data_IF_127255443516
#
_entry.id   IF_127255443516
#
_cell.length_a   1.000
_cell.length_b   1.000
_cell.length_c   1.000
_cell.angle_alpha   90.00
_cell.angle_beta   90.00
_cell.angle_gamma   90.00
#
_symmetry.space_group_name_H-M   'P 1'
#
loop_
_entity.id
_entity.type
_entity.pdbx_description
1 polymer ?
#
# COMPACT_ATOMS: atom_id res chain seq x y z
N UNK A 1 -27.52 0.90 6.27
CA UNK A 1 -26.40 0.36 6.96
C UNK A 1 -25.51 -0.19 5.56
N UNK A 2 -24.66 0.73 4.65
CA UNK A 2 -24.06 -0.09 3.53
C UNK A 2 -22.57 -0.69 4.03
N UNK A 3 -22.90 -2.63 4.22
CA UNK A 3 -21.84 -2.90 4.83
C UNK A 3 -21.15 -3.31 3.08
N UNK A 4 -19.68 -2.13 2.81
CA UNK A 4 -19.27 -2.49 1.95
C UNK A 4 -18.64 -4.00 1.66
N UNK A 5 -18.83 -4.90 0.61
CA UNK A 5 -18.79 -5.85 0.62
C UNK A 5 -16.86 -5.92 0.86
N UNK A 6 -16.36 -7.26 1.92
CA UNK A 6 -14.89 -7.33 2.05
C UNK A 6 -14.20 -6.97 0.80
N UNK A 7 -13.57 -6.27 0.79
CA UNK A 7 -12.58 -5.96 -0.62
C UNK A 7 -11.62 -7.09 -0.69
N UNK A 8 -11.59 -8.26 -1.51
CA UNK A 8 -10.46 -9.29 -1.52
C UNK A 8 -9.80 -8.35 -2.73
N UNK A 9 -9.02 -7.29 -2.66
CA UNK A 9 -7.75 -7.00 -2.80
C UNK A 9 -6.48 -8.16 -2.74
N UNK A 10 -5.79 -8.74 -3.66
CA UNK A 10 -4.72 -9.47 -3.55
C UNK A 10 -4.31 -9.14 -2.75
N UNK A 11 -3.11 -9.66 -1.90
CA UNK A 11 -2.21 -8.92 -1.50
C UNK A 11 -0.64 -8.81 -1.99
N UNK A 12 0.48 -8.08 -1.62
CA UNK A 12 2.10 -8.66 -2.09
C UNK A 12 2.46 -9.50 -1.28
N UNK A 13 3.50 -10.18 -1.99
CA UNK A 13 4.18 -11.28 -1.44
C UNK A 13 5.23 -10.46 0.30
N UNK A 14 5.57 -10.77 0.89
CA UNK A 14 6.32 -10.08 1.97
C UNK A 14 7.65 -9.30 1.88
N UNK A 15 8.24 -9.89 0.54
CA UNK A 15 9.49 -9.17 -0.56
C UNK A 15 8.96 -7.43 -0.96
N UNK A 16 7.59 -8.14 -1.48
CA UNK A 16 7.67 -6.88 -2.44
C UNK A 16 6.83 -5.60 -1.44
N UNK A 17 6.16 -6.96 -0.33
CA UNK A 17 5.32 -5.15 0.59
C UNK A 17 6.81 -4.81 1.24
N UNK A 18 7.50 -5.47 1.07
CA UNK A 18 9.25 -5.12 2.32
C UNK A 18 9.31 -3.97 1.01
N UNK A 19 9.66 -4.10 -0.10
CA UNK A 19 10.28 -3.19 -0.63
C UNK A 19 9.47 -1.69 -1.00
N UNK A 20 7.95 -1.94 -1.32
CA UNK A 20 6.94 -0.80 -1.00
C UNK A 20 7.22 0.19 0.49
N UNK A 21 7.58 -0.89 1.65
CA UNK A 21 7.37 0.35 2.66
C UNK A 21 9.09 0.81 2.80
N UNK A 22 9.57 0.45 2.41
CA UNK A 22 11.05 1.01 2.40
C UNK A 22 11.13 2.19 1.65
N UNK A 23 10.44 1.87 0.35
CA UNK A 23 10.52 3.28 -0.87
C UNK A 23 9.25 4.26 0.71
N UNK A 24 8.45 4.01 0.44
CA UNK A 24 7.45 5.24 1.80
C UNK A 24 8.35 5.85 2.72
N UNK A 25 8.86 4.69 3.93
CA UNK A 25 9.43 5.60 4.76
C UNK A 25 10.60 6.27 4.47
N UNK A 26 11.30 5.65 3.45
CA UNK A 26 12.42 6.71 2.63
C UNK A 26 12.45 7.61 1.94
N UNK A 27 10.65 7.97 1.49
CA UNK A 27 9.96 9.25 0.59
C UNK A 27 10.46 9.31 -0.76
N UNK A 28 11.06 8.19 -1.12
CA UNK A 28 12.12 7.85 -2.45
C UNK A 28 10.85 7.63 -3.56
N UNK A 29 10.94 9.18 -4.04
CA UNK A 29 10.05 9.32 -5.31
C UNK A 29 8.66 8.89 -5.93
N UNK A 30 8.70 8.35 -7.22
CA UNK A 30 7.35 7.63 -7.96
C UNK A 30 7.59 6.38 -7.18
N UNK A 31 6.61 5.64 -7.14
CA UNK A 31 6.71 3.82 -6.98
C UNK A 31 5.70 3.23 -8.16
N UNK A 32 6.66 2.03 -8.54
CA UNK A 32 6.40 1.54 -9.34
C UNK A 32 5.60 0.04 -8.66
N UNK A 33 4.62 -0.65 -9.26
CA UNK A 33 3.83 -1.86 -8.51
C UNK A 33 4.78 -2.52 -9.43
N UNK A 34 5.50 -3.48 -8.08
CA UNK A 34 6.36 -4.57 -8.33
C UNK A 34 5.32 -5.78 -9.00
N UNK A 35 4.75 -6.12 -9.33
CA UNK A 35 3.82 -7.02 -10.08
C UNK A 35 3.91 -6.70 -11.63
N UNK A 36 3.33 -5.29 -11.64
CA UNK A 36 2.94 -5.17 -13.29
C UNK A 36 3.70 -3.67 -13.64
N UNK A 37 4.53 -3.03 -13.24
CA UNK A 37 5.48 -2.09 -13.47
C UNK A 37 4.59 -0.23 -13.08
N UNK A 38 3.12 -0.44 -13.23
CA UNK A 38 1.88 0.63 -12.96
C UNK A 38 2.63 1.49 -11.81
N UNK A 39 2.38 2.67 -11.94
CA UNK A 39 2.68 4.02 -11.06
C UNK A 39 1.95 3.31 -9.66
N UNK A 40 2.32 3.54 -8.33
CA UNK A 40 1.39 3.41 -7.12
C UNK A 40 1.66 4.22 -6.49
N UNK A 41 0.17 4.81 -6.07
CA UNK A 41 0.07 6.10 -5.34
C UNK A 41 -0.30 5.86 -3.64
N UNK A 42 0.33 6.03 -2.80
CA UNK A 42 0.10 6.09 -1.48
C UNK A 42 -0.91 7.01 -1.23
N UNK A 43 -1.90 6.59 -0.35
CA UNK A 43 -2.87 7.54 0.10
C UNK A 43 -2.43 7.29 1.98
N UNK A 44 -2.42 8.01 2.26
CA UNK A 44 -2.33 8.33 3.81
C UNK A 44 -3.40 8.68 4.37
N UNK A 45 -3.64 7.99 5.53
CA UNK A 45 -4.39 7.91 6.57
C UNK A 45 -3.89 8.18 7.86
N UNK A 46 -4.61 8.30 9.23
CA UNK A 46 -4.20 8.46 10.66
C UNK A 46 -4.83 7.09 11.14
N UNK A 47 -4.51 6.25 12.06
CA UNK A 47 -4.69 5.12 13.36
C UNK A 47 -4.82 5.64 14.53
N UNK A 48 -5.64 6.56 15.13
CA UNK A 48 -5.20 7.23 16.23
C UNK A 48 -3.50 8.06 15.99
N UNK A 49 -2.84 7.71 16.72
CA UNK A 49 -1.37 8.80 16.53
C UNK A 49 -0.70 8.04 15.95
N UNK A 50 -0.93 7.12 15.05
CA UNK A 50 -0.12 6.32 13.86
C UNK A 50 -0.45 6.97 12.69
N UNK A 51 0.57 6.78 11.57
CA UNK A 51 0.37 6.93 9.89
C UNK A 51 0.50 6.06 9.66
N UNK A 52 -0.73 5.95 8.91
CA UNK A 52 -1.24 4.56 7.65
C UNK A 52 -1.06 4.77 6.09
N UNK A 53 0.06 4.51 6.03
CA UNK A 53 -0.16 4.00 4.11
C UNK A 53 -0.98 3.48 3.71
N UNK A 54 -2.15 3.23 2.70
CA UNK A 54 -3.01 2.70 2.02
C UNK A 54 -2.14 2.59 0.90
N UNK A 55 -1.47 1.40 0.55
CA UNK A 55 -0.90 1.58 -1.17
C UNK A 55 -1.66 0.46 -2.01
N UNK A 56 -2.29 0.52 -3.25
CA UNK A 56 -3.59 -0.01 -4.11
C UNK A 56 -2.68 0.34 -5.48
N UNK A 57 -2.61 -1.07 -5.97
CA UNK A 57 -2.40 -0.51 -7.96
C UNK A 57 -3.34 -0.98 -8.20
N UNK A 58 -3.82 0.21 -9.39
CA UNK A 58 -5.26 -0.06 -9.68
C UNK A 58 -5.33 -0.57 -11.13
N UNK A 59 -4.04 -0.97 -11.57
CA UNK A 59 -3.70 -2.53 -12.52
C UNK A 59 -4.43 -3.66 -12.39
N UNK A 60 -3.31 -4.37 -11.41
CA UNK A 60 -3.53 -5.55 -10.73
C UNK A 60 -4.38 -5.64 -9.93
N UNK A 61 -4.76 -4.61 -9.33
CA UNK A 61 -5.83 -4.40 -7.72
C UNK A 61 -4.68 -5.16 -6.22
N UNK A 62 -3.78 -4.68 -6.57
CA UNK A 62 -3.05 -5.55 -5.42
C UNK A 62 -3.09 -4.33 -4.35
N UNK A 63 -2.88 -4.90 -2.94
CA UNK A 63 -2.98 -3.52 -2.14
C UNK A 63 -2.09 -4.12 -0.52
N UNK A 64 -1.37 -3.22 -0.16
CA UNK A 64 -0.70 -3.60 0.91
C UNK A 64 -1.33 -2.12 1.73
N UNK A 65 -1.34 -2.59 3.26
CA UNK A 65 -1.40 -1.67 4.19
C UNK A 65 0.07 -1.21 4.87
N UNK A 66 0.56 -0.18 4.84
CA UNK A 66 2.04 0.42 5.91
C UNK A 66 1.71 0.54 6.66
N UNK A 67 2.18 0.74 8.10
CA UNK A 67 2.15 1.23 9.50
C UNK A 67 4.01 1.15 9.64
N UNK A 68 4.08 2.56 10.10
CA UNK A 68 5.13 3.03 10.49
C UNK A 68 5.41 2.58 12.36
N UNK A 69 5.20 1.32 12.52
CA UNK A 69 5.56 0.81 13.86
C UNK A 69 7.04 0.76 13.42
N UNK A 70 7.44 1.38 14.62
CA UNK A 70 9.17 1.13 15.03
C UNK A 70 8.87 -0.79 15.71
#
# INVERSE_FOLDING_TARGET
MHSAPPRWSPGYSLDEAARIRKQIVMRAGPMGCPHCGAELKPTVGGDGERRVWLVRCEQCRRGVVVHNGG
#
